data_IF_234752492235
#
_entry.id   IF_234752492235
#
_cell.length_a   1.000
_cell.length_b   1.000
_cell.length_c   1.000
_cell.angle_alpha   90.00
_cell.angle_beta   90.00
_cell.angle_gamma   90.00
#
_symmetry.space_group_name_H-M   'P 1'
#
loop_
_entity.id
_entity.type
_entity.pdbx_description
1 polymer ?
#
# COMPACT_ATOMS: atom_id res chain seq x y z
N UNK A 1 -18.96 -12.92 -37.73
CA UNK A 1 -18.17 -12.32 -36.34
C UNK A 1 -17.02 -12.80 -35.45
N UNK A 2 -16.16 -12.42 -35.33
CA UNK A 2 -14.63 -12.74 -35.08
C UNK A 2 -14.75 -12.41 -33.49
N UNK A 3 -15.21 -13.24 -32.56
CA UNK A 3 -14.87 -13.02 -31.49
C UNK A 3 -13.41 -12.72 -30.58
N UNK A 4 -12.82 -11.99 -31.16
CA UNK A 4 -11.62 -11.28 -30.16
C UNK A 4 -11.28 -12.11 -28.94
N UNK A 5 -11.12 -12.90 -28.66
CA UNK A 5 -10.07 -13.65 -27.48
C UNK A 5 -9.49 -12.55 -27.02
N UNK A 6 -9.74 -11.67 -25.83
CA UNK A 6 -8.72 -11.32 -25.08
C UNK A 6 -7.79 -11.82 -24.46
N UNK A 7 -6.77 -12.36 -25.44
CA UNK A 7 -5.74 -13.08 -24.66
C UNK A 7 -5.35 -12.52 -23.15
N UNK A 8 -6.05 -13.24 -22.49
CA UNK A 8 -5.62 -13.62 -21.04
C UNK A 8 -4.35 -12.70 -20.95
N UNK A 9 -4.75 -12.12 -20.17
CA UNK A 9 -3.31 -10.72 -19.89
C UNK A 9 -2.70 -11.68 -18.62
N UNK A 10 -1.74 -12.32 -18.57
CA UNK A 10 -0.36 -12.93 -17.85
C UNK A 10 -0.38 -12.18 -16.85
N UNK A 11 -0.59 -12.08 -16.34
CA UNK A 11 0.10 -10.93 -14.89
C UNK A 11 1.39 -11.39 -14.72
N UNK A 12 2.19 -10.55 -14.99
CA UNK A 12 3.30 -11.17 -14.36
C UNK A 12 3.53 -10.78 -13.09
N UNK A 13 3.76 -11.51 -11.51
CA UNK A 13 3.83 -11.62 -10.40
C UNK A 13 4.95 -11.85 -9.85
N UNK A 14 4.93 -11.30 -8.47
CA UNK A 14 5.97 -12.36 -7.63
C UNK A 14 5.46 -12.85 -5.93
N UNK A 15 6.28 -13.73 -5.62
CA UNK A 15 6.20 -13.74 -4.02
C UNK A 15 6.89 -13.18 -3.36
N UNK A 16 6.94 -12.65 -2.22
CA UNK A 16 7.24 -11.98 -0.98
C UNK A 16 7.06 -12.50 0.28
N UNK A 17 8.54 -12.52 0.89
CA UNK A 17 8.11 -13.06 2.50
C UNK A 17 8.55 -11.38 3.02
N UNK A 18 7.53 -10.81 4.21
CA UNK A 18 7.28 -10.21 4.89
C UNK A 18 6.28 -9.82 5.92
N UNK A 19 7.30 -9.79 7.52
CA UNK A 19 6.65 -10.04 8.45
C UNK A 19 6.02 -11.36 8.97
N UNK A 20 6.58 -12.61 8.04
CA UNK A 20 6.25 -13.77 8.29
C UNK A 20 4.91 -14.16 7.32
N UNK A 21 4.42 -13.50 7.02
CA UNK A 21 3.64 -13.83 5.64
C UNK A 21 4.04 -13.41 4.39
N UNK A 22 3.82 -14.53 3.57
CA UNK A 22 3.68 -14.53 1.91
C UNK A 22 2.73 -13.86 1.52
N UNK A 23 2.95 -12.99 0.39
CA UNK A 23 2.15 -11.85 -0.35
C UNK A 23 2.60 -12.11 -1.80
N UNK A 24 1.42 -12.50 -2.72
CA UNK A 24 1.57 -12.49 -4.23
C UNK A 24 1.01 -10.95 -5.07
N UNK A 25 2.04 -10.62 -5.30
CA UNK A 25 1.80 -9.06 -5.78
C UNK A 25 2.19 -8.99 -7.15
N UNK A 26 1.46 -8.15 -8.02
CA UNK A 26 1.52 -7.68 -9.16
C UNK A 26 2.23 -5.92 -9.03
N UNK A 27 2.36 -5.68 -10.17
CA UNK A 27 2.49 -4.16 -10.50
C UNK A 27 1.37 -2.99 -9.98
N UNK A 28 1.08 -2.34 -9.86
CA UNK A 28 0.29 -1.48 -9.33
C UNK A 28 -0.66 -2.05 -8.18
N UNK A 29 -0.24 -3.20 -7.64
CA UNK A 29 -1.19 -3.57 -6.01
C UNK A 29 -0.97 -3.20 -5.04
N UNK A 30 -1.78 -3.00 -4.60
CA UNK A 30 -1.64 -2.16 -2.53
C UNK A 30 -2.14 -3.19 -1.75
N UNK A 31 -0.81 -3.72 -1.26
CA UNK A 31 -0.71 -4.54 0.26
C UNK A 31 -0.76 -4.02 1.15
N UNK A 32 -1.61 -4.39 2.49
CA UNK A 32 -1.53 -4.28 3.61
C UNK A 32 -0.67 -5.36 4.32
N UNK A 33 1.02 -4.48 5.08
CA UNK A 33 1.73 -5.69 5.13
C UNK A 33 1.69 -5.20 7.01
N UNK A 34 2.78 -5.58 7.47
CA UNK A 34 2.76 -5.52 8.97
C UNK A 34 3.29 -4.13 8.91
N UNK A 35 3.25 -3.28 10.34
CA UNK A 35 3.77 -2.16 10.54
C UNK A 35 5.27 -1.76 10.06
N UNK A 36 5.61 -1.21 8.98
CA UNK A 36 7.06 -0.21 8.48
C UNK A 36 7.51 0.74 9.37
N UNK A 37 8.74 0.59 9.98
CA UNK A 37 9.08 2.20 10.23
C UNK A 37 9.20 2.72 8.84
N UNK A 38 8.87 2.96 7.97
CA UNK A 38 8.93 3.93 6.97
C UNK A 38 8.01 5.27 7.16
N UNK A 39 8.84 6.36 6.13
CA UNK A 39 7.93 7.58 6.51
C UNK A 39 6.92 7.56 4.70
N UNK A 40 5.73 7.93 5.40
CA UNK A 40 4.89 7.87 4.16
C UNK A 40 5.43 8.78 2.35
N UNK A 41 5.51 7.98 1.26
CA UNK A 41 6.04 8.66 0.33
C UNK A 41 7.49 8.04 -0.13
N UNK A 42 7.84 7.10 0.94
CA UNK A 42 9.34 6.72 1.22
C UNK A 42 8.73 5.48 0.16
N UNK A 43 10.36 5.59 -0.25
CA UNK A 43 10.24 3.92 -1.41
C UNK A 43 10.45 2.51 0.10
N UNK A 44 9.78 1.55 -0.65
CA UNK A 44 9.98 0.16 0.70
C UNK A 44 10.81 -0.77 -0.64
N UNK A 45 11.76 -1.40 -0.24
CA UNK A 45 12.17 -2.59 -0.56
C UNK A 45 11.84 -4.13 -0.05
N UNK A 46 11.67 -4.67 -0.88
CA UNK A 46 11.03 -6.16 -0.47
C UNK A 46 12.62 -7.09 -0.85
N UNK A 47 13.30 -7.53 -0.17
CA UNK A 47 14.46 -8.40 -0.75
C UNK A 47 13.92 -10.08 -0.65
N UNK A 48 13.69 -9.82 0.18
CA UNK A 48 12.94 -11.59 0.38
C UNK A 48 11.43 -11.82 -0.27
N UNK A 49 12.19 -12.31 -1.78
CA UNK A 49 11.37 -12.42 -2.94
C UNK A 49 11.53 -14.41 -3.40
N UNK A 50 10.54 -15.17 -2.91
CA UNK A 50 10.35 -16.45 -3.34
C UNK A 50 10.08 -17.01 -4.82
N UNK A 51 9.83 -16.28 -5.68
CA UNK A 51 9.02 -16.32 -6.91
C UNK A 51 8.79 -15.28 -7.38
N UNK A 52 9.40 -15.27 -9.12
CA UNK A 52 9.17 -14.01 -9.61
C UNK A 52 8.61 -15.63 -11.05
N UNK A 53 7.11 -14.74 -11.64
CA UNK A 53 6.47 -15.58 -12.87
C UNK A 53 6.52 -13.96 -13.81
N UNK A 54 7.20 -14.14 -15.19
CA UNK A 54 7.28 -13.29 -15.94
C UNK A 54 6.33 -14.42 -16.66
N UNK A 55 5.83 -13.20 -17.81
CA UNK A 55 4.84 -14.40 -18.43
C UNK A 55 5.25 -15.59 -19.20
N UNK A 56 6.66 -15.36 -19.48
CA UNK A 56 7.56 -16.52 -20.46
C UNK A 56 8.10 -17.69 -19.50
N UNK A 57 8.38 -16.81 -18.42
CA UNK A 57 9.12 -17.85 -17.06
C UNK A 57 8.99 -17.38 -15.72
N UNK A 58 9.16 -18.91 -15.09
CA UNK A 58 9.27 -18.85 -14.07
C UNK A 58 10.39 -19.22 -13.31
N UNK A 59 10.75 -18.26 -12.31
CA UNK A 59 12.11 -18.31 -11.49
C UNK A 59 11.40 -18.56 -10.04
N UNK A 60 11.86 -19.53 -9.22
CA UNK A 60 11.70 -20.06 -8.27
C UNK A 60 12.69 -20.52 -7.81
N UNK A 61 13.19 -19.50 -5.99
CA UNK A 61 14.05 -19.64 -4.97
C UNK A 61 13.56 -20.87 -4.81
N UNK A 62 15.40 -20.87 -3.73
CA UNK A 62 15.64 -21.60 -2.90
C UNK A 62 16.67 -21.35 -1.52
N UNK A 63 15.96 -20.86 -0.53
CA UNK A 63 14.21 -20.50 -0.07
C UNK A 63 13.84 -19.61 -0.99
N UNK A 64 15.02 -18.01 -1.33
CA UNK A 64 14.81 -17.26 -1.82
C UNK A 64 15.95 -17.20 -3.61
N UNK A 65 14.98 -15.99 -4.15
CA UNK A 65 15.99 -16.01 -5.48
C UNK A 65 16.55 -14.36 -4.82
N UNK A 66 18.14 -15.31 -5.33
CA UNK A 66 19.30 -14.06 -4.92
C UNK A 66 19.14 -12.81 -6.12
N UNK A 67 18.94 -11.95 -5.63
CA UNK A 67 19.26 -10.68 -6.44
C UNK A 67 18.16 -10.24 -7.18
N UNK A 68 16.94 -10.83 -6.59
CA UNK A 68 15.49 -10.39 -7.34
C UNK A 68 14.94 -9.34 -5.98
N UNK A 69 14.45 -7.84 -6.44
CA UNK A 69 13.90 -7.23 -5.34
C UNK A 69 12.57 -6.63 -6.01
N UNK A 70 11.74 -6.38 -5.20
CA UNK A 70 10.24 -5.77 -5.39
C UNK A 70 10.05 -4.20 -4.76
N UNK A 71 9.93 -3.08 -5.50
CA UNK A 71 10.32 -2.10 -4.83
C UNK A 71 8.67 -1.66 -4.73
N UNK A 72 8.31 -0.77 -3.82
CA UNK A 72 6.77 -0.06 -3.79
C UNK A 72 7.13 1.36 -2.91
N UNK A 73 5.93 1.76 -2.71
CA UNK A 73 5.96 3.15 -2.50
C UNK A 73 5.09 2.96 -1.31
N UNK A 74 5.19 3.37 0.03
CA UNK A 74 4.52 3.42 1.34
C UNK A 74 3.50 4.56 0.88
N UNK A 75 2.40 4.36 1.29
CA UNK A 75 1.03 5.26 1.37
C UNK A 75 0.64 5.46 2.22
N UNK A 76 0.51 4.80 3.33
CA UNK A 76 0.16 5.64 5.02
C UNK A 76 0.15 3.92 5.67
N UNK A 77 0.03 4.65 7.05
CA UNK A 77 0.15 3.56 8.26
C UNK A 77 -1.69 3.64 8.80
N UNK A 78 -1.81 2.43 8.58
CA UNK A 78 -3.60 2.17 8.74
C UNK A 78 -3.22 1.72 10.37
N UNK A 79 -4.73 1.56 10.97
CA UNK A 79 -5.05 0.61 12.09
C UNK A 79 -6.25 -0.56 11.52
N UNK A 80 -5.85 -1.82 11.29
CA UNK A 80 -7.12 -2.79 11.26
C UNK A 80 -8.35 -2.64 11.50
N UNK A 81 -9.42 -3.15 11.26
CA UNK A 81 -10.39 -3.60 11.87
C UNK A 81 -10.36 -3.60 13.54
N UNK A 82 -11.22 -3.48 14.24
CA UNK A 82 -10.93 -3.68 15.89
C UNK A 82 -11.42 -4.99 15.88
N UNK A 83 -10.91 -6.03 16.62
CA UNK A 83 -11.17 -7.37 17.06
C UNK A 83 -11.92 -7.28 18.01
N UNK A 84 -12.87 -8.03 18.51
CA UNK A 84 -13.44 -8.04 20.05
C UNK A 84 -13.03 -8.82 20.47
N UNK A 85 -12.29 -9.22 21.44
CA UNK A 85 -12.22 -10.01 22.21
C UNK A 85 -12.71 -10.19 23.62
N UNK A 86 -13.63 -11.39 23.62
CA UNK A 86 -14.91 -11.58 24.64
C UNK A 86 -14.12 -12.66 25.34
N UNK A 87 -13.79 -12.88 27.06
CA UNK A 87 -13.30 -13.87 27.83
C UNK A 87 -14.64 -13.83 29.00
N UNK A 88 -14.75 -15.21 29.35
CA UNK A 88 -15.88 -15.68 30.20
C UNK A 88 -15.39 -16.58 30.71
N UNK A 89 -15.47 -16.14 32.29
CA UNK A 89 -15.22 -17.80 33.53
C UNK A 89 -16.42 -18.60 33.60
N UNK A 90 -16.20 -19.70 33.35
CA UNK A 90 -17.22 -21.05 33.79
C UNK A 90 -18.16 -20.75 34.76
N UNK A 91 -18.86 -20.92 35.45
CA UNK A 91 -19.70 -20.57 36.41
C UNK A 91 -19.37 -19.24 37.47
N UNK A 92 -18.56 -18.63 36.88
CA UNK A 92 -18.32 -17.12 37.43
C UNK A 92 -18.86 -16.30 36.78
N UNK A 93 -19.66 -14.83 37.33
CA UNK A 93 -20.04 -14.30 36.86
C UNK A 93 -18.89 -13.25 36.33
N UNK A 94 -18.06 -13.64 35.90
CA UNK A 94 -16.98 -13.00 35.10
C UNK A 94 -17.28 -12.81 33.54
N UNK A 95 -16.73 -11.81 33.22
CA UNK A 95 -17.34 -11.31 31.86
C UNK A 95 -16.07 -10.14 31.24
N UNK A 96 -15.29 -10.10 30.67
CA UNK A 96 -14.33 -9.24 30.22
C UNK A 96 -14.26 -9.44 28.85
N UNK A 97 -14.29 -8.03 28.50
CA UNK A 97 -14.00 -7.61 26.62
C UNK A 97 -13.34 -6.30 26.74
N UNK A 98 -12.79 -6.44 25.74
CA UNK A 98 -11.60 -5.79 25.08
C UNK A 98 -11.62 -5.98 23.45
N UNK A 99 -10.77 -4.83 22.96
CA UNK A 99 -10.63 -5.16 21.08
C UNK A 99 -8.68 -4.79 21.17
N UNK A 100 -8.31 -5.40 20.06
CA UNK A 100 -7.84 -5.50 19.88
C UNK A 100 -7.28 -4.32 18.30
N UNK A 101 -6.87 -3.90 17.91
CA UNK A 101 -6.06 -3.59 16.85
C UNK A 101 -4.58 -3.18 15.99
N UNK A 102 -4.39 -4.19 14.91
CA UNK A 102 -3.44 -4.42 14.45
C UNK A 102 -2.94 -2.99 13.47
N UNK A 103 -1.88 -2.35 13.57
CA UNK A 103 -1.14 -1.60 13.20
C UNK A 103 -0.80 -2.25 11.80
N UNK A 104 -1.13 -1.83 10.51
CA UNK A 104 -0.50 -2.29 9.33
C UNK A 104 0.48 -1.24 8.48
N UNK A 105 0.97 -1.27 7.92
CA UNK A 105 1.23 -0.32 6.53
C UNK A 105 0.33 -0.58 5.15
N UNK A 106 0.11 0.14 4.58
CA UNK A 106 -0.51 0.24 3.31
C UNK A 106 0.65 0.59 2.03
N UNK A 107 0.90 -0.49 1.48
CA UNK A 107 2.46 -0.28 0.18
C UNK A 107 1.20 -0.60 -1.28
N UNK A 108 1.56 0.05 -2.42
CA UNK A 108 1.76 0.34 -3.67
C UNK A 108 3.12 -0.29 -4.36
N UNK A 109 2.48 -1.64 -4.95
CA UNK A 109 4.01 -2.07 -5.59
C UNK A 109 4.19 -1.43 -6.84
N UNK A 110 5.11 -0.60 -6.82
CA UNK A 110 5.87 0.02 -8.53
C UNK A 110 6.61 -1.08 -9.00
N UNK A 111 7.64 -2.09 -8.75
CA UNK A 111 7.97 -2.25 -9.86
C UNK A 111 8.60 -4.03 -9.46
N UNK A 112 8.63 -4.67 -10.10
CA UNK A 112 9.47 -6.16 -9.74
C UNK A 112 10.84 -6.25 -10.42
N UNK A 113 11.86 -6.55 -10.25
CA UNK A 113 13.30 -7.26 -10.57
C UNK A 113 13.21 -8.34 -10.64
N UNK A 114 13.53 -9.30 -11.84
CA UNK A 114 14.26 -10.66 -11.76
C UNK A 114 15.51 -10.41 -11.03
N UNK A 115 16.32 -11.72 -10.84
CA UNK A 115 17.57 -12.37 -10.47
C UNK A 115 18.45 -11.26 -11.36
N UNK A 116 18.03 -10.67 -12.61
CA UNK A 116 19.36 -10.56 -13.76
C UNK A 116 19.07 -8.63 -13.54
N UNK A 117 17.97 -8.19 -12.40
CA UNK A 117 17.92 -6.77 -12.43
C UNK A 117 17.29 -6.77 -13.81
N UNK A 118 16.24 -7.04 -14.44
CA UNK A 118 15.20 -7.64 -15.64
C UNK A 118 14.18 -6.90 -14.75
N UNK A 119 13.17 -5.70 -15.07
CA UNK A 119 12.01 -5.20 -15.08
C UNK A 119 10.99 -6.04 -15.13
N UNK A 120 10.30 -6.94 -14.41
CA UNK A 120 9.02 -7.94 -14.67
C UNK A 120 8.29 -7.33 -15.10
N UNK A 121 7.61 -6.52 -13.90
CA UNK A 121 6.73 -5.79 -14.17
C UNK A 121 6.42 -4.11 -13.82
N UNK A 122 6.01 -3.39 -13.86
CA UNK A 122 6.21 -1.56 -13.56
C UNK A 122 5.18 -1.03 -13.73
N UNK A 123 4.55 -0.16 -13.27
CA UNK A 123 3.42 1.17 -13.35
C UNK A 123 4.18 1.78 -14.14
N UNK A 124 3.13 2.45 -15.17
CA UNK A 124 3.35 3.15 -16.01
C UNK A 124 2.83 4.79 -15.13
N UNK A 125 3.84 5.73 -14.97
CA UNK A 125 4.57 6.28 -13.99
C UNK A 125 2.52 7.53 -14.60
N UNK A 126 1.99 7.69 -14.99
CA UNK A 126 0.76 8.24 -15.60
C UNK A 126 -0.12 8.02 -14.02
N UNK A 127 -0.29 6.74 -13.28
CA UNK A 127 -1.36 5.94 -12.48
C UNK A 127 -0.50 7.00 -11.15
N UNK A 128 0.81 6.97 -10.92
CA UNK A 128 1.35 7.79 -9.17
C UNK A 128 0.80 9.29 -9.44
N UNK A 129 0.49 9.89 -10.07
CA UNK A 129 0.21 11.20 -10.13
C UNK A 129 -1.27 11.43 -9.67
N UNK A 130 -2.25 10.38 -9.82
CA UNK A 130 -3.73 10.38 -9.04
C UNK A 130 -4.06 10.44 -8.01
N UNK A 131 -2.97 9.66 -7.14
CA UNK A 131 -2.81 9.81 -5.74
C UNK A 131 -2.76 10.85 -4.70
N UNK A 132 -1.67 11.45 -5.46
CA UNK A 132 -1.34 12.82 -4.49
C UNK A 132 -1.94 14.28 -4.96
N UNK A 133 -2.43 14.24 -5.95
CA UNK A 133 -3.04 15.78 -6.24
C UNK A 133 -4.79 15.63 -5.61
N UNK A 134 -5.60 14.96 -4.55
CA UNK A 134 -6.48 15.17 -4.07
C UNK A 134 -5.62 15.75 -2.25
N UNK A 135 -4.94 15.95 -2.23
CA UNK A 135 -3.96 16.93 -0.96
C UNK A 135 -3.83 18.44 -1.18
N UNK A 136 -3.18 18.77 -2.62
CA UNK A 136 -3.00 19.81 -2.90
C UNK A 136 -4.29 20.94 -3.17
N UNK A 137 -5.78 20.22 -3.56
CA UNK A 137 -6.44 20.95 -3.47
C UNK A 137 -7.60 21.56 -2.46
N UNK A 138 -7.36 20.56 -1.30
CA UNK A 138 -8.02 20.59 0.03
C UNK A 138 -6.68 21.97 0.89
N UNK A 139 -5.75 21.63 0.37
CA UNK A 139 -4.88 23.25 1.22
C UNK A 139 -5.15 24.35 0.74
N UNK A 140 -5.53 24.43 -1.00
CA UNK A 140 -6.01 25.84 -1.75
C UNK A 140 -7.09 26.38 -1.09
N UNK A 141 -7.89 25.28 -0.77
CA UNK A 141 -9.57 25.54 -0.18
C UNK A 141 -9.47 26.35 0.90
N UNK A 142 -8.87 25.75 2.19
CA UNK A 142 -8.66 26.52 3.04
C UNK A 142 -7.55 27.25 3.25
N UNK A 143 -6.78 27.57 2.32
CA UNK A 143 -6.07 28.90 2.60
C UNK A 143 -7.08 30.04 2.35
N UNK A 144 -7.94 29.67 0.81
CA UNK A 144 -8.58 31.06 0.08
C UNK A 144 -9.76 31.30 1.73
N UNK A 145 -10.42 30.48 2.44
CA UNK A 145 -11.19 30.69 2.99
C UNK A 145 -11.03 31.55 4.25
N UNK A 146 -9.14 31.79 5.23
CA UNK A 146 -8.59 32.29 6.11
C UNK A 146 -9.00 33.43 5.83
N UNK A 147 -7.97 33.89 4.23
CA UNK A 147 -7.54 35.26 3.86
C UNK A 147 -8.97 36.26 3.56
N UNK A 148 -9.99 35.68 3.27
CA UNK A 148 -11.83 36.20 3.36
C UNK A 148 -11.81 36.42 4.44
N UNK A 149 -11.65 35.99 5.74
CA UNK A 149 -12.30 36.22 7.13
C UNK A 149 -11.19 37.73 7.39
N UNK A 150 -9.86 37.46 7.49
CA UNK A 150 -8.78 38.51 7.93
C UNK A 150 -9.05 39.95 7.29
N UNK A 151 -9.90 39.79 6.04
CA UNK A 151 -10.24 40.98 5.15
C UNK A 151 -11.59 41.69 5.90
N UNK A 152 -12.65 40.88 6.00
CA UNK A 152 -14.13 41.67 6.53
C UNK A 152 -13.73 41.77 8.11
N UNK A 153 -12.58 41.20 8.90
CA UNK A 153 -12.36 41.91 10.37
C UNK A 153 -11.21 43.15 10.21
N UNK A 154 -10.71 43.48 9.23
CA UNK A 154 -9.88 44.43 9.49
C UNK A 154 -10.83 45.73 8.64
N UNK A 155 -11.98 45.27 7.93
CA UNK A 155 -12.72 46.65 7.39
C UNK A 155 -13.89 46.78 8.57
N UNK A 156 -14.17 46.46 9.83
CA UNK A 156 -15.28 46.55 10.55
C UNK A 156 -14.13 47.72 11.79
N UNK A 157 -13.17 47.53 11.83
CA UNK A 157 -12.20 48.36 12.64
C UNK A 157 -11.82 49.80 12.47
N UNK A 158 -12.32 50.52 10.89
CA UNK A 158 -12.26 51.21 10.49
C UNK A 158 -13.36 52.22 10.24
N UNK A 159 -14.38 51.76 11.08
CA UNK A 159 -15.40 52.43 10.87
C UNK A 159 -16.16 53.01 12.27
#
# INVERSE_FOLDING_TARGET
IAINFNKDHFMSFAIIETGGKQYKVSASNILKVEKLNIKKGNKVEFKKVLLVNDDKTVEIGDPMISGAVVEGMMLENIKDRKVIVFKKRRRQNSRKRYGHRQPLSKVQITKILSKNGKVVAQIKDSEIKLSSGKQEEKKLSSKKVKNVKTKVVKKKEKK
#
